data_IF_525850609546
#
_entry.id   IF_525850609546
#
_cell.length_a   1.000
_cell.length_b   1.000
_cell.length_c   1.000
_cell.angle_alpha   90.00
_cell.angle_beta   90.00
_cell.angle_gamma   90.00
#
_symmetry.space_group_name_H-M   'P 1'
#
loop_
_entity.id
_entity.type
_entity.pdbx_description
1 polymer ?
#
# COMPACT_ATOMS: atom_id res chain seq x y z
N UNK A 1 2.07 -17.85 15.26
CA UNK A 1 0.86 -17.38 15.30
C UNK A 1 0.78 -15.88 15.38
N UNK A 2 1.50 -15.22 15.99
CA UNK A 2 1.79 -13.82 15.45
C UNK A 2 1.77 -13.20 14.42
N UNK A 3 2.31 -13.62 13.84
CA UNK A 3 2.44 -13.53 12.35
C UNK A 3 1.58 -12.99 11.51
N UNK A 4 0.56 -14.00 11.58
CA UNK A 4 -0.37 -13.78 10.45
C UNK A 4 -1.68 -12.67 11.20
N UNK A 5 -1.61 -12.58 12.19
CA UNK A 5 -2.59 -11.78 13.06
C UNK A 5 -1.93 -9.99 12.53
N UNK A 6 -0.59 -9.80 12.42
CA UNK A 6 0.11 -8.63 12.09
C UNK A 6 -0.40 -8.46 10.37
N UNK A 7 0.02 -9.44 9.62
CA UNK A 7 -0.83 -9.82 8.18
C UNK A 7 -2.38 -9.37 8.06
N UNK A 8 -2.61 -9.90 8.76
CA UNK A 8 -4.77 -9.80 8.64
C UNK A 8 -5.15 -8.41 9.14
N UNK A 9 -4.03 -7.93 9.81
CA UNK A 9 -4.33 -6.23 10.67
C UNK A 9 -4.22 -5.36 9.68
N UNK A 10 -2.86 -5.58 9.02
CA UNK A 10 -2.16 -5.08 7.34
C UNK A 10 -3.18 -4.85 6.80
N UNK A 11 -3.84 -6.15 6.56
CA UNK A 11 -4.74 -6.10 5.43
C UNK A 11 -6.06 -5.52 5.34
N UNK A 12 -6.54 -5.53 6.88
CA UNK A 12 -8.08 -4.90 6.91
C UNK A 12 -7.85 -3.35 7.24
N UNK A 13 -6.90 -3.07 7.74
CA UNK A 13 -6.32 -1.55 7.17
C UNK A 13 -6.66 -1.01 5.89
N UNK A 14 -5.89 -1.80 5.21
CA UNK A 14 -5.81 -1.52 3.40
C UNK A 14 -7.05 -1.96 2.79
N UNK A 15 -7.94 -2.53 3.42
CA UNK A 15 -9.10 -2.89 2.67
C UNK A 15 -10.32 -1.62 3.06
N UNK A 16 -9.86 -0.85 4.66
CA UNK A 16 -10.84 -0.47 5.19
C UNK A 16 -10.22 0.95 4.13
N UNK A 17 -9.23 1.46 3.56
CA UNK A 17 -8.41 2.42 2.87
C UNK A 17 -9.25 2.49 1.72
N UNK A 18 -9.45 1.09 0.80
CA UNK A 18 -10.18 0.78 -0.12
C UNK A 18 -11.48 1.73 0.29
N UNK A 19 -12.06 0.91 1.18
CA UNK A 19 -13.46 1.00 0.92
C UNK A 19 -14.15 2.65 1.63
N UNK A 20 -13.09 3.56 2.16
CA UNK A 20 -13.43 4.73 2.64
C UNK A 20 -13.14 5.73 0.72
N UNK A 21 -12.51 5.31 0.18
CA UNK A 21 -12.89 5.92 -0.97
C UNK A 21 -14.23 5.41 -1.91
N UNK A 22 -14.68 4.27 -1.66
CA UNK A 22 -15.87 3.70 -2.44
C UNK A 22 -17.19 3.61 -1.73
N UNK A 23 -16.96 3.86 -0.66
CA UNK A 23 -18.71 3.29 0.28
C UNK A 23 -18.80 1.94 0.52
N UNK A 24 -19.58 1.54 1.45
CA UNK A 24 -19.84 0.58 1.86
C UNK A 24 -20.65 -0.60 0.72
N UNK A 25 -21.73 0.38 0.21
CA UNK A 25 -22.44 0.37 -0.51
C UNK A 25 -21.89 -0.08 -1.86
N UNK A 26 -20.67 0.02 -2.07
CA UNK A 26 -20.19 -0.73 -3.25
C UNK A 26 -20.04 -1.79 -3.28
N UNK A 27 -19.71 -2.99 -1.76
CA UNK A 27 -20.13 -4.69 -1.71
C UNK A 27 -21.40 -4.90 -2.49
N UNK A 28 -22.26 -3.86 -2.31
CA UNK A 28 -23.48 -4.70 -3.22
C UNK A 28 -23.40 -4.70 -4.87
N UNK A 29 -22.50 -3.76 -5.36
CA UNK A 29 -22.24 -3.79 -6.95
C UNK A 29 -21.52 -4.50 -7.25
N UNK A 30 -20.51 -4.61 -6.56
CA UNK A 30 -19.33 -5.40 -6.70
C UNK A 30 -18.59 -6.10 -5.51
N UNK A 31 -19.62 -7.50 -5.12
CA UNK A 31 -19.59 -8.29 -3.88
C UNK A 31 -18.20 -9.12 -4.00
N UNK A 32 -17.55 -9.17 -5.42
CA UNK A 32 -16.13 -9.97 -5.68
C UNK A 32 -15.11 -9.26 -5.22
N UNK A 33 -14.75 -7.87 -5.59
CA UNK A 33 -13.98 -6.45 -5.25
C UNK A 33 -12.71 -6.70 -4.04
N UNK A 34 -14.07 -6.80 -2.37
CA UNK A 34 -13.08 -7.38 -1.31
C UNK A 34 -11.92 -8.75 -1.50
N UNK A 35 -12.51 -9.59 -1.60
CA UNK A 35 -12.18 -10.48 -2.05
C UNK A 35 -10.92 -10.92 -3.22
N UNK A 36 -10.47 -9.70 -4.21
CA UNK A 36 -10.11 -9.52 -5.01
C UNK A 36 -9.38 -8.60 -4.43
N UNK A 37 -9.32 -7.93 -3.27
CA UNK A 37 -8.63 -6.84 -2.94
C UNK A 37 -7.48 -7.26 -1.92
N UNK A 38 -7.81 -8.32 -1.11
CA UNK A 38 -7.80 -8.95 -0.18
C UNK A 38 -6.70 -9.99 -0.74
N UNK A 39 -6.98 -10.82 -2.14
CA UNK A 39 -5.47 -11.37 -2.82
C UNK A 39 -4.67 -10.91 -3.04
N UNK A 40 -4.68 -9.63 -3.27
CA UNK A 40 -3.67 -8.57 -3.63
C UNK A 40 -2.96 -7.84 -2.21
N UNK A 41 -3.96 -7.87 -1.34
CA UNK A 41 -3.06 -7.17 -0.03
C UNK A 41 -2.04 -8.34 0.89
N UNK A 42 -3.08 -9.49 0.82
CA UNK A 42 -2.61 -10.36 1.26
C UNK A 42 -0.85 -11.24 1.32
N UNK A 43 -0.86 -11.17 -0.09
CA UNK A 43 0.51 -11.92 -0.52
C UNK A 43 1.66 -10.30 -0.48
N UNK A 44 0.84 -9.35 -0.39
CA UNK A 44 1.95 -8.13 -0.39
C UNK A 44 2.41 -8.21 0.95
N UNK A 45 1.58 -7.97 2.09
CA UNK A 45 1.59 -8.20 3.23
C UNK A 45 2.57 -8.67 3.99
N UNK A 46 2.35 -10.10 3.63
CA UNK A 46 2.85 -11.16 4.18
C UNK A 46 4.59 -11.27 3.52
N UNK A 47 4.99 -11.10 2.48
CA UNK A 47 6.18 -11.10 1.67
C UNK A 47 6.91 -9.62 2.51
N UNK A 48 5.83 -8.81 2.88
CA UNK A 48 6.67 -7.29 3.45
C UNK A 48 6.81 -7.73 5.36
N UNK A 49 6.44 -8.37 5.30
CA UNK A 49 6.20 -8.93 6.77
C UNK A 49 7.54 -10.02 7.24
N UNK A 50 7.66 -10.93 5.96
CA UNK A 50 8.65 -11.66 6.11
C UNK A 50 10.04 -10.88 5.87
N UNK A 51 10.12 -9.47 5.24
CA UNK A 51 11.14 -9.10 5.25
C UNK A 51 11.22 -8.38 5.86
N UNK A 52 10.51 -7.70 6.96
CA UNK A 52 10.52 -6.84 7.97
C UNK A 52 11.10 -7.52 9.16
N UNK A 53 10.65 -8.92 9.66
CA UNK A 53 10.73 -9.56 10.66
C UNK A 53 12.46 -10.24 10.00
N UNK A 54 12.76 -10.83 9.34
CA UNK A 54 14.07 -11.51 9.24
C UNK A 54 15.04 -10.35 8.79
N UNK A 55 14.80 -9.19 8.29
CA UNK A 55 16.01 -7.98 7.95
C UNK A 55 15.65 -7.17 8.57
N UNK A 56 14.95 -7.04 9.88
CA UNK A 56 15.04 -6.09 10.94
C UNK A 56 15.02 -4.98 10.32
N UNK A 57 13.94 -4.54 9.39
CA UNK A 57 13.47 -3.32 8.45
C UNK A 57 13.17 -2.53 9.44
N UNK A 58 13.87 -1.31 9.08
CA UNK A 58 13.11 0.08 9.48
C UNK A 58 12.20 0.80 8.82
N UNK A 59 11.02 1.78 9.06
CA UNK A 59 10.23 2.21 8.46
C UNK A 59 10.67 3.23 7.47
N UNK A 60 11.60 3.62 7.47
CA UNK A 60 12.30 3.95 5.86
C UNK A 60 12.34 2.88 4.74
N UNK A 61 13.31 1.50 5.46
CA UNK A 61 13.39 0.29 4.32
C UNK A 61 11.44 0.19 3.97
N UNK A 62 10.42 0.12 4.95
CA UNK A 62 9.03 -0.46 5.03
C UNK A 62 8.56 0.61 3.65
N UNK A 63 8.99 1.51 3.69
CA UNK A 63 9.04 3.01 3.12
C UNK A 63 9.31 2.99 0.86
N UNK A 64 10.23 2.49 1.21
CA UNK A 64 11.55 2.08 -0.03
C UNK A 64 10.12 0.68 -0.50
N UNK A 65 10.08 -0.84 -0.18
CA UNK A 65 9.65 -1.75 -0.51
C UNK A 65 8.43 -1.22 -0.57
N UNK A 66 7.04 -0.50 0.30
CA UNK A 66 6.00 0.18 -0.32
C UNK A 66 6.61 0.50 -1.72
N UNK A 67 7.10 1.54 -1.86
CA UNK A 67 7.26 2.32 -3.22
C UNK A 67 7.49 1.26 -4.19
N UNK A 68 8.49 0.46 -4.59
CA UNK A 68 8.59 -0.87 -5.01
C UNK A 68 7.65 -1.76 -5.26
N UNK A 69 6.67 -2.18 -4.48
CA UNK A 69 5.50 -2.73 -4.66
C UNK A 69 4.49 -2.23 -5.39
N UNK A 70 4.31 -1.01 -4.80
CA UNK A 70 3.23 -0.08 -5.51
C UNK A 70 3.62 0.44 -7.09
N UNK A 71 5.14 0.51 -7.49
CA UNK A 71 5.36 0.79 -8.95
C UNK A 71 5.37 -0.62 -9.30
N UNK A 72 5.51 -1.30 -8.67
CA UNK A 72 5.63 -3.17 -9.71
C UNK A 72 3.91 -3.46 -10.03
N UNK A 73 3.69 -3.31 -8.88
CA UNK A 73 2.17 -3.68 -8.92
C UNK A 73 1.01 -2.98 -10.34
N UNK A 74 1.96 -1.85 -10.71
CA UNK A 74 1.67 -0.52 -11.83
C UNK A 74 1.27 -1.24 -13.33
N UNK A 75 2.20 -2.20 -13.23
CA UNK A 75 2.31 -3.15 -14.33
C UNK A 75 1.46 -4.41 -14.78
N UNK A 76 1.01 -4.80 -13.78
CA UNK A 76 -0.24 -5.58 -13.89
C UNK A 76 -1.54 -4.91 -13.34
N UNK A 77 -1.57 -3.70 -13.23
CA UNK A 77 -3.10 -3.50 -13.23
C UNK A 77 -3.29 -2.06 -13.91
N UNK A 78 -4.35 -1.91 -14.64
CA UNK A 78 -4.79 -0.08 -14.83
C UNK A 78 -4.56 0.66 -14.33
N UNK A 79 -3.92 1.71 -14.50
CA UNK A 79 -3.61 2.62 -13.10
C UNK A 79 -3.37 3.95 -13.80
N UNK A 80 -3.93 4.88 -13.10
CA UNK A 80 -3.96 6.49 -12.72
C UNK A 80 -2.80 7.08 -13.36
N UNK A 81 -1.61 6.33 -13.21
CA UNK A 81 0.22 7.21 -14.15
C UNK A 81 0.05 6.55 -15.23
N UNK A 82 -1.00 5.93 -15.98
CA UNK A 82 -1.21 5.76 -17.26
C UNK A 82 -2.44 6.34 -18.16
N UNK A 83 -2.97 8.01 -16.96
CA UNK A 83 -3.55 8.73 -17.80
C UNK A 83 -2.66 10.14 -18.08
N UNK A 84 -2.99 10.88 -19.28
CA UNK A 84 -2.30 12.29 -19.81
C UNK A 84 -2.44 13.05 -18.18
N UNK A 85 -1.49 13.72 -18.25
CA UNK A 85 -0.35 14.19 -19.06
C UNK A 85 0.92 13.27 -19.06
N UNK A 86 1.31 12.60 -20.05
CA UNK A 86 2.34 11.22 -19.88
C UNK A 86 3.69 12.07 -20.44
N UNK A 87 4.70 12.18 -19.24
CA UNK A 87 6.41 12.29 -19.84
C UNK A 87 7.02 10.89 -19.34
N UNK A 88 7.71 10.47 -20.44
CA UNK A 88 8.27 8.85 -20.85
C UNK A 88 7.05 8.22 -20.44
N UNK A 89 5.97 8.65 -21.25
CA UNK A 89 4.93 7.53 -21.05
C UNK A 89 4.11 7.46 -19.56
N UNK A 90 4.46 8.18 -18.37
CA UNK A 90 3.86 8.48 -17.22
C UNK A 90 3.47 9.46 -16.60
N UNK A 91 1.94 9.55 -16.30
CA UNK A 91 1.98 10.54 -15.06
C UNK A 91 2.78 10.77 -13.61
N UNK A 92 3.79 11.35 -13.98
CA UNK A 92 4.58 11.95 -12.81
C UNK A 92 4.54 11.87 -11.51
N UNK A 93 3.30 13.03 -11.34
CA UNK A 93 2.14 13.42 -10.48
C UNK A 93 1.63 12.61 -10.08
N UNK A 94 0.76 11.33 -10.62
CA UNK A 94 -0.51 10.30 -9.95
C UNK A 94 0.96 9.19 -9.44
N UNK A 95 2.04 8.80 -10.61
CA UNK A 95 3.05 7.77 -9.97
C UNK A 95 3.27 8.40 -8.15
N UNK A 96 4.51 9.39 -8.15
CA UNK A 96 4.99 9.77 -6.88
C UNK A 96 3.93 10.04 -6.27
N UNK A 97 2.95 10.47 -6.23
CA UNK A 97 1.86 10.93 -5.30
C UNK A 97 1.33 9.31 -4.71
N UNK A 98 0.81 8.38 -5.68
CA UNK A 98 0.27 7.14 -5.67
C UNK A 98 1.52 6.29 -4.73
N UNK A 99 2.37 5.97 -5.11
CA UNK A 99 3.65 5.69 -4.50
C UNK A 99 4.20 5.89 -2.79
N UNK A 100 4.29 6.94 -3.09
CA UNK A 100 5.08 7.87 -1.85
C UNK A 100 4.42 8.17 -0.91
N UNK A 101 2.96 8.88 -0.75
CA UNK A 101 2.07 8.49 0.12
C UNK A 101 1.39 7.64 0.42
N UNK A 102 0.40 7.05 -0.69
CA UNK A 102 -0.77 5.53 -1.10
C UNK A 102 0.30 4.43 -0.13
N UNK A 103 1.55 4.19 -1.19
CA UNK A 103 2.26 3.02 -0.70
C UNK A 103 2.89 3.02 0.10
N UNK A 104 4.12 4.46 0.15
CA UNK A 104 4.94 3.99 0.88
C UNK A 104 5.02 4.21 2.87
N UNK A 105 4.08 5.42 2.68
CA UNK A 105 3.86 6.29 4.13
C UNK A 105 2.54 5.08 4.74
N UNK A 106 1.38 5.56 3.51
CA UNK A 106 0.32 5.20 4.13
C UNK A 106 0.16 3.35 4.41
N UNK A 107 -0.18 2.74 3.56
CA UNK A 107 -0.08 0.97 3.61
C UNK A 107 1.11 0.81 3.57
N UNK A 108 2.48 1.15 3.55
CA UNK A 108 3.26 0.78 4.70
C UNK A 108 3.85 0.69 5.79
N UNK A 109 4.50 2.35 6.01
CA UNK A 109 4.74 2.39 7.27
C UNK A 109 4.16 2.65 8.63
N UNK A 110 2.72 3.42 8.48
CA UNK A 110 1.59 3.34 9.31
C UNK A 110 0.35 2.40 9.19
N UNK A 111 0.48 1.52 8.19
CA UNK A 111 -0.21 0.50 8.76
C UNK A 111 1.00 -0.79 9.03
N UNK A 112 1.98 -0.89 9.30
CA UNK A 112 2.62 -1.51 9.90
C UNK A 112 2.62 -1.47 11.41
N UNK A 113 2.85 -0.16 11.57
CA UNK A 113 2.62 0.39 13.08
C UNK A 113 1.72 0.34 13.37
N UNK A 114 0.08 0.19 12.89
CA UNK A 114 -0.97 -0.09 13.15
C UNK A 114 -0.93 -1.23 13.80
N UNK A 115 -0.92 -2.27 13.13
CA UNK A 115 -0.49 -3.77 13.17
C UNK A 115 0.52 -4.23 14.18
N UNK A 116 1.37 -3.48 14.38
CA UNK A 116 2.28 -3.85 15.61
C UNK A 116 2.13 -3.45 16.56
N UNK A 117 1.50 -2.78 16.53
CA UNK A 117 0.70 -2.01 18.28
C UNK A 117 -0.59 -2.79 18.40
N UNK A 118 -1.79 -3.70 17.70
CA UNK A 118 -2.60 -4.34 17.71
C UNK A 118 -1.78 -5.81 18.36
N UNK A 119 -0.96 -6.18 17.64
CA UNK A 119 -0.71 -7.52 17.47
C UNK A 119 1.06 -7.72 17.31
N UNK A 120 1.51 -7.41 18.52
CA UNK A 120 3.33 -7.31 18.73
C UNK A 120 3.64 -8.19 17.71
N UNK A 121 4.58 -8.01 17.21
CA UNK A 121 5.81 -8.87 16.19
C UNK A 121 6.20 -9.77 17.30
N UNK A 122 6.69 -10.92 16.66
CA UNK A 122 6.90 -11.72 16.92
C UNK A 122 8.49 -12.28 16.27
N UNK A 123 9.17 -11.60 16.46
CA UNK A 123 10.32 -11.33 15.75
C UNK A 123 11.45 -12.32 15.14
N UNK A 124 10.86 -13.59 16.19
CA UNK A 124 11.57 -14.78 16.21
C UNK A 124 10.79 -15.63 15.20
N UNK A 125 9.73 -15.63 14.59
CA UNK A 125 8.94 -16.53 13.70
C UNK A 125 9.85 -16.98 12.14
N UNK A 126 9.72 -18.71 12.09
CA UNK A 126 9.89 -18.79 10.88
C UNK A 126 9.77 -18.51 9.93
N UNK A 127 11.03 -18.09 9.17
CA UNK A 127 10.87 -17.15 7.86
C UNK A 127 10.20 -18.19 6.76
N UNK A 128 9.74 -17.56 5.70
CA UNK A 128 9.29 -18.17 4.93
C UNK A 128 10.29 -19.01 3.45
N UNK A 129 9.97 -20.29 3.37
CA UNK A 129 10.44 -21.28 2.21
C UNK A 129 10.47 -20.67 0.87
N UNK A 130 11.37 -20.69 0.28
CA UNK A 130 11.86 -19.70 -1.41
C UNK A 130 10.18 -20.60 -2.03
N UNK A 131 9.48 -21.93 -1.34
CA UNK A 131 8.27 -21.95 -2.24
C UNK A 131 7.48 -21.24 -2.06
N UNK A 132 7.55 -21.01 -0.79
CA UNK A 132 6.28 -19.93 -0.10
C UNK A 132 6.10 -18.81 -0.66
N UNK A 133 7.51 -18.08 -0.70
CA UNK A 133 7.82 -16.59 -1.53
C UNK A 133 7.25 -16.68 -2.81
N UNK A 134 8.00 -17.62 -3.47
CA UNK A 134 7.62 -17.68 -5.05
C UNK A 134 5.90 -17.88 -5.24
N UNK A 135 5.55 -18.60 -4.29
CA UNK A 135 3.49 -18.57 -4.60
C UNK A 135 3.32 -17.56 -4.41
N UNK A 136 3.47 -16.51 -3.20
CA UNK A 136 2.95 -15.61 -3.11
C UNK A 136 3.29 -14.37 -3.78
N UNK A 137 4.67 -14.25 -4.30
CA UNK A 137 4.78 -13.76 -5.77
C UNK A 137 3.88 -13.63 -6.77
N UNK A 138 3.72 -15.22 -7.53
CA UNK A 138 3.12 -15.51 -8.71
C UNK A 138 1.41 -15.48 -8.37
N UNK A 139 0.90 -15.40 -7.03
CA UNK A 139 -0.76 -14.94 -6.81
C UNK A 139 -0.67 -13.50 -7.14
N UNK A 140 0.63 -12.63 -6.50
CA UNK A 140 0.46 -11.30 -6.89
C UNK A 140 -0.22 -10.86 -8.83
N UNK A 141 1.15 -11.85 -9.45
CA UNK A 141 1.02 -11.64 -10.73
C UNK A 141 -0.38 -11.61 -11.18
N UNK A 142 -0.45 -12.98 -10.69
CA UNK A 142 -1.90 -14.00 -11.54
C UNK A 142 -3.06 -13.05 -11.01
N UNK A 143 -3.75 -12.44 -9.69
CA UNK A 143 -4.21 -11.60 -9.49
C UNK A 143 -4.20 -10.34 -9.97
N UNK A 144 -3.14 -9.83 -10.46
CA UNK A 144 -2.85 -8.25 -10.64
C UNK A 144 -3.37 -8.70 -12.42
N UNK A 145 -3.01 -9.57 -13.23
CA UNK A 145 -3.41 -9.75 -14.60
C UNK A 145 -4.93 -10.05 -14.65
N UNK A 146 -5.41 -11.03 -13.82
CA UNK A 146 -6.71 -11.20 -13.71
C UNK A 146 -7.60 -9.56 -13.49
N UNK A 147 -6.89 -8.83 -12.31
CA UNK A 147 -7.52 -7.54 -12.85
C UNK A 147 -7.72 -6.95 -13.70
N UNK A 148 -6.68 -7.07 -14.40
CA UNK A 148 -6.61 -6.22 -16.06
C UNK A 148 -6.84 -6.52 -17.01
N UNK A 149 -6.96 -7.79 -17.19
CA UNK A 149 -8.01 -8.56 -17.65
C UNK A 149 -9.75 -8.12 -17.56
N UNK A 150 -10.17 -8.13 -16.27
CA UNK A 150 -11.71 -7.67 -15.64
C UNK A 150 -11.79 -6.62 -16.07
N UNK A 151 -10.65 -5.48 -16.06
CA UNK A 151 -11.25 -4.11 -16.31
C UNK A 151 -11.18 -3.82 -18.32
N UNK A 152 -10.11 -4.34 -18.64
CA UNK A 152 -9.91 -4.49 -19.89
C UNK A 152 -11.23 -5.05 -21.29
N UNK A 153 -11.76 -5.86 -20.49
CA UNK A 153 -13.02 -6.45 -21.05
C UNK A 153 -14.49 -5.36 -20.75
N UNK A 154 -14.19 -4.32 -20.00
CA UNK A 154 -15.29 -3.63 -19.42
C UNK A 154 -15.33 -2.67 -19.72
N UNK A 155 -13.57 -1.92 -19.99
CA UNK A 155 -13.55 -0.72 -20.34
C UNK A 155 -12.90 -0.64 -21.92
N UNK A 156 -13.67 -0.52 -23.22
CA UNK A 156 -13.66 -0.32 -24.47
C UNK A 156 -12.28 0.31 -24.57
N UNK A 157 -11.73 1.47 -23.87
CA UNK A 157 -11.02 2.29 -24.42
C UNK A 157 -9.84 2.22 -23.46
N UNK A 158 -9.18 0.87 -23.13
CA UNK A 158 -7.91 0.67 -22.35
C UNK A 158 -6.95 1.75 -22.61
N UNK A 159 -6.62 2.43 -21.39
CA UNK A 159 -5.26 2.86 -21.53
C UNK A 159 -4.64 2.63 -22.37
N UNK A 160 -3.51 2.09 -23.54
CA UNK A 160 -2.55 1.61 -23.97
C UNK A 160 -1.38 2.32 -23.06
N UNK A 161 -0.48 1.23 -22.26
CA UNK A 161 0.53 1.82 -21.93
C UNK A 161 1.50 1.66 -23.24
N UNK A 162 2.18 2.69 -22.81
CA UNK A 162 3.33 2.86 -24.17
C UNK A 162 4.33 2.31 -23.74
N UNK A 163 5.51 1.88 -25.03
CA UNK A 163 6.40 1.11 -24.78
C UNK A 163 7.36 1.84 -23.88
N UNK A 164 7.47 3.60 -24.03
CA UNK A 164 8.39 3.99 -23.36
C UNK A 164 8.14 4.05 -21.46
N UNK A 165 6.29 3.49 -21.09
CA UNK A 165 5.94 3.65 -20.00
C UNK A 165 6.62 2.15 -19.19
N UNK A 166 6.80 1.27 -19.92
CA UNK A 166 7.11 -0.20 -19.08
C UNK A 166 9.15 0.09 -18.85
N UNK A 167 9.63 0.90 -20.13
CA UNK A 167 11.31 1.42 -19.70
C UNK A 167 11.25 1.86 -18.42
N UNK A 168 10.73 3.20 -18.58
CA UNK A 168 10.41 3.97 -17.03
C UNK A 168 9.97 3.19 -16.11
N UNK A 169 8.49 2.22 -16.08
CA UNK A 169 9.03 1.56 -14.74
C UNK A 169 9.87 0.30 -14.10
N UNK A 170 10.66 0.15 -14.90
CA UNK A 170 11.54 -1.10 -14.93
C UNK A 170 12.89 -0.46 -14.57
N UNK A 171 13.30 0.58 -14.97
CA UNK A 171 14.30 1.62 -14.88
C UNK A 171 14.20 2.16 -12.74
N UNK A 172 13.13 2.41 -13.00
CA UNK A 172 12.45 2.94 -11.14
C UNK A 172 12.59 1.75 -10.28
N UNK A 173 11.97 0.41 -10.74
CA UNK A 173 12.27 -0.98 -9.74
C UNK A 173 13.73 -1.09 -10.26
N UNK A 174 14.42 -1.10 -10.75
CA UNK A 174 15.96 -1.62 -10.84
C UNK A 174 16.81 -0.51 -9.58
N UNK A 175 16.55 0.75 -9.60
CA UNK A 175 16.95 1.81 -8.63
C UNK A 175 16.17 1.15 -7.53
N UNK A 176 15.28 1.38 -7.36
CA UNK A 176 14.83 1.06 -6.02
C UNK A 176 14.96 -0.53 -5.31
N UNK A 177 15.19 -1.15 -5.97
CA UNK A 177 15.60 -2.76 -5.59
C UNK A 177 17.03 -2.40 -5.36
N UNK A 178 18.12 -1.49 -5.81
CA UNK A 178 19.75 -1.06 -5.86
C UNK A 178 19.62 -0.22 -4.26
N UNK A 179 18.82 0.63 -4.42
CA UNK A 179 18.30 1.64 -2.50
C UNK A 179 18.46 0.20 -1.58
N UNK A 180 17.37 -0.21 -1.80
CA UNK A 180 16.68 -1.34 -1.00
C UNK A 180 18.01 -2.16 -0.43
N UNK A 181 18.39 -2.65 -0.97
CA UNK A 181 19.34 -3.38 -1.35
C UNK A 181 20.86 -2.92 0.02
N UNK A 182 20.90 -1.83 -0.63
CA UNK A 182 21.89 -0.94 0.01
C UNK A 182 21.41 -0.65 1.54
N UNK A 183 20.35 -0.13 1.85
CA UNK A 183 19.88 0.43 2.87
C UNK A 183 19.56 -0.83 3.78
N UNK A 184 19.34 -1.96 3.71
CA UNK A 184 19.10 -3.39 4.25
C UNK A 184 19.73 -3.30 5.29
N UNK A 185 19.78 -3.19 6.54
CA UNK A 185 20.84 -3.98 7.89
C UNK A 185 21.11 -4.95 8.04
N UNK A 186 22.57 -4.73 7.89
CA UNK A 186 23.21 -6.21 8.20
C UNK A 186 22.91 -7.30 9.56
N UNK A 187 22.52 -6.43 10.30
CA UNK A 187 22.30 -7.12 12.15
C UNK A 187 21.75 -5.65 13.19
N UNK A 188 20.67 -5.56 12.79
CA UNK A 188 20.12 -4.81 14.11
C UNK A 188 18.99 -5.10 14.74
N UNK A 189 19.08 -4.85 16.14
CA UNK A 189 18.22 -4.85 17.47
C UNK A 189 16.82 -4.60 16.82
N UNK A 190 15.65 -5.35 17.41
CA UNK A 190 14.38 -5.38 16.93
C UNK A 190 14.33 -3.81 17.77
N UNK A 191 13.29 -3.23 16.83
CA UNK A 191 12.84 -1.52 17.48
C UNK A 191 11.59 -2.11 18.96
N UNK A 192 12.35 -1.20 19.94
CA UNK A 192 11.34 -1.36 20.93
C UNK A 192 9.90 -0.94 20.65
N UNK A 193 8.68 -2.02 20.39
CA UNK A 193 7.16 -1.30 20.68
C UNK A 193 7.08 -0.65 21.87
N UNK A 194 7.54 -0.88 23.17
CA UNK A 194 7.38 0.32 23.82
C UNK A 194 7.54 1.69 23.63
N UNK A 195 8.56 2.40 22.81
CA UNK A 195 8.36 3.98 23.02
C UNK A 195 6.83 3.92 22.05
N UNK A 196 6.14 4.44 23.29
CA UNK A 196 4.67 5.42 22.89
C UNK A 196 5.11 6.77 22.03
N UNK A 197 4.66 6.70 21.09
CA UNK A 197 4.49 7.85 20.25
C UNK A 197 3.56 7.92 20.22
N UNK A 198 3.03 9.06 20.55
CA UNK A 198 1.41 9.85 20.91
C UNK A 198 1.05 10.78 19.98
N UNK A 199 1.99 11.45 18.93
CA UNK A 199 1.51 11.94 17.57
C UNK A 199 1.37 10.91 16.57
N UNK A 200 2.25 9.69 16.47
CA UNK A 200 1.55 8.72 15.75
C UNK A 200 0.57 7.62 15.79
N UNK A 201 0.59 7.84 16.93
CA UNK A 201 -0.52 7.12 17.99
C UNK A 201 -2.11 7.87 17.54
N UNK A 202 -2.14 8.93 17.84
CA UNK A 202 -3.33 10.15 17.19
C UNK A 202 -3.43 9.65 15.33
N UNK A 203 -2.49 9.97 14.66
CA UNK A 203 -2.38 9.77 13.61
C UNK A 203 -3.03 8.49 13.13
N UNK A 204 -2.73 7.66 13.94
CA UNK A 204 -3.13 6.23 13.12
C UNK A 204 -4.46 6.26 13.73
N UNK A 205 -5.07 6.23 14.83
CA UNK A 205 -6.65 5.97 15.46
C UNK A 205 -6.91 7.25 14.28
N UNK A 206 -7.00 8.47 14.18
CA UNK A 206 -8.10 9.80 13.31
C UNK A 206 -8.17 8.90 12.15
N UNK A 207 -6.77 8.44 11.69
CA UNK A 207 -6.37 7.92 10.05
C UNK A 207 -7.64 6.30 10.42
N UNK A 208 -7.87 5.56 11.26
CA UNK A 208 -8.95 4.53 11.22
C UNK A 208 -10.35 5.07 11.58
N UNK A 209 -10.79 6.52 11.89
CA UNK A 209 -12.01 7.34 12.40
C UNK A 209 -12.42 7.51 11.10
N UNK A 210 -11.55 8.36 10.58
CA UNK A 210 -11.70 9.31 8.87
C UNK A 210 -12.15 8.02 8.36
N UNK A 211 -11.37 7.19 8.07
CA UNK A 211 -11.80 5.63 6.63
C UNK A 211 -13.13 4.79 7.14
N UNK A 212 -13.14 5.02 8.11
CA UNK A 212 -14.73 4.24 8.88
C UNK A 212 -15.78 5.39 8.81
N UNK A 213 -15.89 6.60 8.64
CA UNK A 213 -16.53 7.32 8.32
C UNK A 213 -16.76 7.44 7.06
N UNK A 214 -15.60 7.46 6.37
CA UNK A 214 -15.91 7.65 4.69
C UNK A 214 -16.83 6.86 4.07
N UNK A 215 -16.10 5.14 4.33
CA UNK A 215 -16.84 3.93 3.65
C UNK A 215 -18.09 3.87 4.59
N UNK A 216 -18.43 4.55 5.61
CA UNK A 216 -20.06 4.13 6.23
C UNK A 216 -21.13 5.45 5.75
N UNK A 217 -20.72 6.79 5.82
CA UNK A 217 -21.47 8.26 5.44
C UNK A 217 -21.54 8.60 4.24
N UNK A 218 -19.75 8.72 3.73
CA UNK A 218 -20.06 8.81 2.21
C UNK A 218 -19.99 7.89 1.28
N UNK A 219 -21.24 7.44 0.95
CA UNK A 219 -21.97 6.61 -0.06
C UNK A 219 -22.49 7.29 -1.27
N UNK A 220 -23.08 7.92 -1.10
CA UNK A 220 -23.82 8.83 -2.18
C UNK A 220 -22.92 9.70 -2.90
N UNK A 221 -22.75 9.88 -4.21
CA UNK A 221 -22.01 10.44 -5.73
C UNK A 221 -21.05 9.26 -5.90
N UNK A 222 -21.14 8.29 -6.44
CA UNK A 222 -20.52 7.59 -7.51
C UNK A 222 -20.05 8.53 -8.43
N UNK A 223 -18.68 8.38 -8.89
CA UNK A 223 -17.87 9.07 -10.08
C UNK A 223 -17.20 7.57 -10.59
N UNK A 224 -17.52 7.59 -12.02
CA UNK A 224 -16.35 6.74 -12.84
C UNK A 224 -15.04 7.65 -12.68
N UNK A 225 -14.09 7.45 -11.81
CA UNK A 225 -12.27 7.82 -12.27
C UNK A 225 -11.40 6.76 -12.78
N UNK A 226 -11.40 7.02 -13.88
CA UNK A 226 -10.41 6.52 -15.10
C UNK A 226 -10.78 5.00 -14.92
N UNK A 227 -10.48 4.19 -13.91
CA UNK A 227 -11.02 2.80 -14.10
C UNK A 227 -11.75 1.86 -12.84
N UNK A 228 -12.16 3.67 -11.91
CA UNK A 228 -12.30 2.74 -10.66
C UNK A 228 -13.76 3.42 -10.00
N UNK A 229 -14.93 2.56 -9.80
CA UNK A 229 -16.19 3.56 -9.47
C UNK A 229 -15.68 3.84 -8.20
N UNK A 230 -16.06 5.56 -7.72
CA UNK A 230 -15.32 5.57 -6.39
C UNK A 230 -16.05 7.12 -6.07
N UNK A 231 -16.52 7.35 -4.57
CA UNK A 231 -17.02 8.25 -4.44
C UNK A 231 -16.69 9.66 -4.64
N UNK A 232 -17.02 10.76 -5.09
CA UNK A 232 -15.97 11.83 -5.23
C UNK A 232 -15.74 12.54 -4.06
N UNK A 233 -16.53 12.85 -3.46
CA UNK A 233 -16.40 13.51 -2.02
C UNK A 233 -15.77 12.50 -0.98
N UNK A 234 -15.57 11.32 -0.70
CA UNK A 234 -14.85 10.92 -0.13
C UNK A 234 -13.24 10.61 0.01
N UNK A 235 -13.43 10.60 -1.61
CA UNK A 235 -11.72 10.55 -2.55
C UNK A 235 -11.74 11.99 -2.27
N UNK A 236 -11.80 13.07 -2.10
CA UNK A 236 -11.15 14.11 -1.53
C UNK A 236 -11.09 14.25 -0.41
N UNK A 237 -11.99 14.36 0.31
CA UNK A 237 -11.67 13.78 2.08
C UNK A 237 -10.30 13.04 2.17
N UNK A 238 -10.34 11.60 1.67
CA UNK A 238 -8.99 10.44 1.68
C UNK A 238 -7.97 11.37 1.24
N UNK A 239 -8.21 11.52 0.00
CA UNK A 239 -6.88 12.37 -0.54
C UNK A 239 -6.36 13.52 0.56
N UNK A 240 -7.15 14.64 1.06
CA UNK A 240 -6.80 16.15 1.79
C UNK A 240 -5.98 14.88 2.89
N UNK A 241 -6.62 13.69 4.16
CA UNK A 241 -6.33 13.25 5.09
C UNK A 241 -4.99 12.46 4.84
N UNK A 242 -5.00 11.79 3.94
CA UNK A 242 -3.82 11.41 3.63
C UNK A 242 -2.58 12.06 3.69
N UNK A 243 -2.97 12.94 3.00
CA UNK A 243 -1.51 14.35 2.43
C UNK A 243 -1.16 14.63 3.82
N UNK A 244 -2.06 15.00 4.82
CA UNK A 244 -1.85 15.88 6.17
C UNK A 244 -1.28 14.17 7.10
N UNK A 245 -1.81 13.39 6.97
CA UNK A 245 -1.16 12.29 7.89
C UNK A 245 0.41 11.99 7.87
N UNK A 246 0.62 12.09 6.09
CA UNK A 246 1.51 11.78 5.67
C UNK A 246 3.02 12.45 6.24
N UNK A 247 2.50 13.88 6.27
CA UNK A 247 3.10 14.65 6.59
C UNK A 247 3.50 14.95 7.88
N UNK A 248 2.66 14.60 8.64
CA UNK A 248 2.92 14.22 10.28
C UNK A 248 3.85 13.33 10.33
N UNK A 249 3.66 11.98 9.72
CA UNK A 249 4.50 10.90 10.00
C UNK A 249 5.66 11.42 9.79
N UNK A 250 6.09 12.31 8.28
CA UNK A 250 7.48 12.08 7.61
C UNK A 250 8.03 13.86 8.87
N UNK A 251 7.17 14.48 9.08
CA UNK A 251 7.59 15.60 10.02
C UNK A 251 7.91 15.38 11.54
N UNK A 252 7.04 14.50 12.09
CA UNK A 252 7.66 13.50 13.44
C UNK A 252 9.02 12.99 12.82
N UNK A 253 8.86 12.05 12.32
CA UNK A 253 10.16 11.17 11.96
C UNK A 253 11.17 12.16 11.52
N UNK A 254 11.21 13.47 10.80
CA UNK A 254 12.53 13.94 10.56
C UNK A 254 12.84 14.75 11.92
N UNK A 255 11.92 15.19 12.50
CA UNK A 255 12.31 16.47 13.94
C UNK A 255 12.96 15.29 14.99
N UNK A 256 12.33 14.15 15.23
CA UNK A 256 12.74 13.33 16.48
C UNK A 256 13.89 12.31 15.81
N UNK A 257 14.33 12.18 14.89
CA UNK A 257 14.70 11.22 14.45
C UNK A 257 14.67 10.03 14.65
N UNK A 258 14.29 9.28 15.10
CA UNK A 258 13.68 8.04 15.90
C UNK A 258 12.74 7.49 14.67
N UNK A 259 13.27 6.23 14.65
CA UNK A 259 12.72 5.32 13.38
C UNK A 259 11.24 4.84 14.12
N UNK A 260 9.90 4.92 13.45
CA UNK A 260 8.93 5.06 13.83
C UNK A 260 8.66 3.36 13.61
N UNK A 261 7.91 2.39 15.24
CA UNK A 261 8.24 1.00 15.28
C UNK A 261 7.34 0.54 14.31
N UNK A 262 7.59 0.24 13.15
CA UNK A 262 6.72 -0.63 12.30
C UNK A 262 6.73 -1.86 12.55
#
# INVERSE_FOLDING_TARGET
>A
MSRWKTVLAAVGFNLLFEYSMRGINNLAVRPLLPFFLFLVYFPYFALLEDLIARHRLKDYNVAIAGFFFGTAFTLFVPATQFVEPQLFGVNWTALLFVNIFWWAILQGVLTFYIATRLFPRDWNHKPFSKGQKTTLVLMLIFVGLLCRISIQSNVPAVLQIRPEAYVTITVLLIVTAFIFKKTVPKQETPISIRTREKVIDLVAVATMVVFAFCAVFLTRDPIHINVHEVNATAVRVVTAWTILADLIVLGHRIYTRRPIPV
#
